data_IF_838299271957
#
_entry.id   IF_838299271957
#
_cell.length_a   1.000
_cell.length_b   1.000
_cell.length_c   1.000
_cell.angle_alpha   90.00
_cell.angle_beta   90.00
_cell.angle_gamma   90.00
#
_symmetry.space_group_name_H-M   'P 1'
#
loop_
_entity.id
_entity.type
_entity.pdbx_description
1 polymer ?
#
# COMPACT_ATOMS: atom_id res chain seq x y z
N UNK A 1 1.34 -26.17 -20.26
CA UNK A 1 2.19 -27.69 -19.56
C UNK A 1 3.83 -27.39 -19.99
N UNK A 2 4.66 -26.17 -19.95
CA UNK A 2 5.93 -26.42 -20.33
C UNK A 2 6.25 -24.82 -19.68
N UNK A 3 7.35 -24.62 -19.20
CA UNK A 3 8.16 -22.97 -18.03
C UNK A 3 7.54 -23.72 -16.62
N UNK A 4 7.41 -24.84 -16.23
CA UNK A 4 7.94 -25.00 -14.60
C UNK A 4 9.43 -25.14 -14.33
N UNK A 5 10.17 -24.06 -14.83
CA UNK A 5 11.25 -23.69 -13.73
C UNK A 5 10.78 -23.43 -12.39
N UNK A 6 11.22 -24.64 -11.60
CA UNK A 6 11.27 -24.75 -10.35
C UNK A 6 12.49 -23.74 -9.74
N UNK A 7 12.23 -22.59 -9.48
CA UNK A 7 12.78 -21.27 -8.58
C UNK A 7 12.76 -22.30 -7.63
N UNK A 8 14.18 -22.31 -7.28
CA UNK A 8 14.46 -23.12 -5.99
C UNK A 8 14.22 -21.98 -4.87
N UNK A 9 12.92 -22.72 -4.08
CA UNK A 9 12.30 -21.55 -3.14
C UNK A 9 13.70 -20.83 -2.21
N UNK A 10 13.33 -19.93 -1.75
CA UNK A 10 14.61 -19.31 -1.09
C UNK A 10 14.03 -19.66 0.63
N UNK A 11 14.87 -20.28 1.31
CA UNK A 11 14.52 -20.91 2.30
C UNK A 11 14.73 -19.99 3.89
N UNK A 12 13.63 -19.87 4.37
CA UNK A 12 14.00 -18.79 5.61
C UNK A 12 14.24 -19.31 6.75
N UNK A 13 15.28 -18.43 8.05
CA UNK A 13 15.65 -19.00 8.93
C UNK A 13 15.28 -17.63 9.65
N UNK A 14 14.06 -17.83 10.72
CA UNK A 14 13.60 -16.67 11.90
C UNK A 14 14.69 -16.86 12.70
N UNK A 15 14.94 -15.69 13.16
CA UNK A 15 15.76 -15.23 14.82
C UNK A 15 14.71 -14.61 15.77
N UNK A 16 14.16 -15.48 16.67
CA UNK A 16 12.99 -15.20 17.69
C UNK A 16 11.85 -15.73 17.15
N UNK A 17 10.70 -15.80 18.21
CA UNK A 17 9.72 -16.55 18.47
C UNK A 17 7.99 -15.40 19.02
N UNK A 18 8.73 -14.17 18.79
CA UNK A 18 7.63 -13.48 19.04
C UNK A 18 7.06 -12.75 18.37
N UNK A 19 5.86 -11.75 18.27
CA UNK A 19 5.21 -11.66 17.24
C UNK A 19 5.53 -10.88 15.68
N UNK A 20 6.57 -10.68 15.87
CA UNK A 20 7.11 -10.28 14.98
C UNK A 20 7.34 -11.47 13.89
N UNK A 21 8.35 -12.30 14.72
CA UNK A 21 8.16 -14.22 13.83
C UNK A 21 6.81 -14.52 13.19
N UNK A 22 5.73 -14.80 14.28
CA UNK A 22 4.34 -14.99 13.84
C UNK A 22 3.62 -14.14 12.87
N UNK A 23 3.93 -13.08 12.44
CA UNK A 23 3.72 -12.17 11.23
C UNK A 23 3.73 -12.73 9.92
N UNK A 24 5.64 -13.05 10.31
CA UNK A 24 6.21 -13.08 9.00
C UNK A 24 5.64 -14.81 8.89
N UNK A 25 6.01 -15.31 9.33
CA UNK A 25 5.35 -17.14 9.34
C UNK A 25 4.17 -17.12 8.36
N UNK A 26 3.43 -16.35 9.44
CA UNK A 26 1.91 -16.43 8.62
C UNK A 26 2.03 -15.75 7.19
N UNK A 27 2.74 -14.85 6.78
CA UNK A 27 2.93 -14.22 5.52
C UNK A 27 3.22 -14.87 4.83
N UNK A 28 3.99 -15.44 4.93
CA UNK A 28 5.11 -16.75 3.95
C UNK A 28 4.32 -17.53 4.16
N UNK A 29 3.11 -18.39 4.80
CA UNK A 29 3.00 -19.73 4.60
C UNK A 29 1.40 -19.13 4.00
N UNK A 30 0.70 -18.23 3.88
CA UNK A 30 -0.47 -17.93 3.73
C UNK A 30 -0.29 -17.36 2.04
N UNK A 31 0.59 -17.42 1.52
CA UNK A 31 0.54 -17.07 -0.08
C UNK A 31 1.88 -16.91 -1.14
N UNK A 32 2.92 -16.83 -0.62
CA UNK A 32 3.82 -17.01 -1.20
C UNK A 32 5.39 -18.29 -1.19
N UNK A 33 4.80 -18.57 -2.87
CA UNK A 33 5.53 -19.60 -3.36
C UNK A 33 6.89 -19.35 -3.69
N UNK A 34 7.59 -18.09 -3.57
CA UNK A 34 8.67 -17.59 -3.69
C UNK A 34 10.05 -18.44 -2.33
N UNK A 35 8.98 -18.18 -1.28
CA UNK A 35 9.81 -18.45 -0.09
C UNK A 35 9.08 -19.89 1.30
N UNK A 36 9.83 -20.22 1.60
CA UNK A 36 10.42 -21.50 2.35
C UNK A 36 10.72 -21.23 3.96
N UNK A 37 9.60 -21.44 5.12
CA UNK A 37 10.22 -21.41 6.36
C UNK A 37 10.74 -23.07 6.66
N UNK A 38 12.42 -22.54 6.97
CA UNK A 38 12.97 -23.92 7.29
C UNK A 38 12.87 -24.26 9.19
N UNK A 39 12.26 -23.07 9.53
CA UNK A 39 12.71 -23.06 11.55
C UNK A 39 12.94 -21.52 11.92
N UNK A 40 13.03 -21.67 13.28
CA UNK A 40 12.74 -20.31 13.97
C UNK A 40 14.10 -20.91 14.78
N UNK A 41 14.43 -20.05 15.40
CA UNK A 41 15.56 -20.00 16.55
C UNK A 41 15.10 -19.42 17.43
N UNK A 42 15.35 -19.08 19.11
CA UNK A 42 14.90 -18.75 20.30
C UNK A 42 15.89 -18.26 21.39
N UNK A 43 15.57 -17.11 22.00
CA UNK A 43 16.75 -17.20 22.99
C UNK A 43 16.46 -17.39 24.03
N UNK A 44 14.69 -18.12 24.27
CA UNK A 44 14.54 -19.10 25.61
C UNK A 44 14.48 -20.51 25.51
N UNK A 45 15.19 -21.16 25.56
CA UNK A 45 15.66 -22.66 26.09
C UNK A 45 14.22 -23.38 25.95
N UNK A 46 13.18 -22.97 26.90
CA UNK A 46 12.00 -23.38 27.54
C UNK A 46 11.05 -23.45 26.39
N UNK A 47 10.86 -22.79 25.13
CA UNK A 47 10.33 -22.74 23.79
C UNK A 47 10.90 -23.66 22.77
N UNK A 48 12.01 -24.36 22.97
CA UNK A 48 12.30 -25.07 21.85
C UNK A 48 11.66 -26.35 21.51
N UNK A 49 11.80 -26.82 20.46
CA UNK A 49 10.39 -27.69 20.45
C UNK A 49 9.42 -27.50 19.76
N UNK A 50 8.60 -26.13 20.43
CA UNK A 50 7.64 -25.69 20.14
C UNK A 50 7.30 -25.25 18.59
N UNK A 51 6.13 -24.86 18.30
CA UNK A 51 5.72 -24.34 17.09
C UNK A 51 5.60 -22.77 16.92
N UNK A 52 5.86 -22.03 16.27
CA UNK A 52 5.15 -20.58 15.66
C UNK A 52 4.57 -20.66 14.04
N UNK A 53 3.24 -20.39 14.82
CA UNK A 53 2.79 -20.54 13.10
C UNK A 53 2.80 -21.51 12.28
N UNK A 54 2.93 -22.87 13.39
CA UNK A 54 4.07 -23.89 11.91
C UNK A 54 4.80 -24.28 12.01
N UNK A 55 6.14 -23.40 12.81
CA UNK A 55 7.33 -23.15 11.90
C UNK A 55 7.91 -23.91 12.98
N UNK A 56 8.90 -24.70 13.36
CA UNK A 56 9.77 -25.74 14.54
C UNK A 56 10.55 -24.27 14.84
N UNK A 57 10.51 -24.10 16.37
CA UNK A 57 11.91 -23.84 17.21
C UNK A 57 12.65 -24.79 17.20
N UNK A 58 13.49 -24.63 16.21
CA UNK A 58 14.86 -25.39 16.32
C UNK A 58 15.93 -25.85 16.72
N UNK A 59 16.36 -24.53 17.68
CA UNK A 59 16.85 -24.70 18.69
C UNK A 59 17.21 -22.75 19.58
N UNK A 60 18.21 -22.71 20.12
CA UNK A 60 19.07 -21.54 20.95
C UNK A 60 20.01 -21.04 20.02
N UNK A 61 19.37 -19.10 20.24
CA UNK A 61 20.38 -18.39 19.44
C UNK A 61 22.02 -18.90 19.50
N UNK A 62 22.46 -19.67 20.39
CA UNK A 62 24.12 -20.50 20.08
C UNK A 62 23.89 -21.49 19.28
N UNK A 63 22.92 -22.44 18.49
CA UNK A 63 22.88 -23.25 17.84
C UNK A 63 22.75 -23.09 16.35
N UNK A 64 22.76 -21.05 16.37
CA UNK A 64 22.52 -20.78 14.76
C UNK A 64 23.36 -20.90 13.65
N UNK A 65 25.01 -20.99 14.05
CA UNK A 65 26.02 -21.59 13.35
C UNK A 65 25.79 -22.93 12.80
N UNK A 66 25.44 -23.95 13.76
CA UNK A 66 25.09 -25.65 13.51
C UNK A 66 23.53 -25.39 12.62
N UNK A 67 22.78 -24.79 12.81
CA UNK A 67 21.26 -24.82 12.27
C UNK A 67 21.60 -24.22 10.75
N UNK A 68 21.89 -22.95 10.76
CA UNK A 68 21.93 -22.32 9.66
C UNK A 68 23.02 -23.36 8.23
N UNK A 69 24.22 -24.17 9.18
CA UNK A 69 24.77 -25.27 8.29
C UNK A 69 24.12 -26.19 7.96
N UNK A 70 23.11 -27.34 8.89
CA UNK A 70 21.77 -28.26 8.22
C UNK A 70 20.56 -27.79 7.24
N UNK A 71 20.76 -26.63 7.87
CA UNK A 71 19.25 -25.98 7.25
C UNK A 71 19.48 -25.24 5.70
N UNK A 72 21.01 -24.68 5.71
CA UNK A 72 21.44 -24.00 4.72
C UNK A 72 20.38 -23.17 4.01
N UNK A 73 19.84 -21.80 4.43
CA UNK A 73 19.05 -20.79 4.69
C UNK A 73 19.60 -19.93 3.28
N UNK A 74 18.69 -19.43 2.73
CA UNK A 74 19.18 -18.18 1.91
C UNK A 74 18.96 -17.08 2.66
N UNK A 75 18.17 -17.04 3.25
CA UNK A 75 18.12 -15.50 3.99
C UNK A 75 17.99 -15.96 5.79
N UNK A 76 18.38 -15.18 6.03
CA UNK A 76 18.19 -15.11 7.59
C UNK A 76 16.98 -13.77 8.54
N UNK A 77 16.42 -13.63 8.97
CA UNK A 77 15.21 -12.90 9.62
C UNK A 77 15.02 -12.44 10.44
N UNK A 78 15.81 -11.16 11.43
CA UNK A 78 15.92 -10.91 12.35
C UNK A 78 14.43 -10.36 12.94
N UNK A 79 13.90 -11.32 13.24
CA UNK A 79 12.41 -11.18 14.09
C UNK A 79 12.43 -10.77 15.32
N UNK A 80 13.16 -10.60 16.26
CA UNK A 80 13.63 -9.92 18.07
C UNK A 80 13.05 -8.47 17.94
N UNK A 81 11.99 -8.50 19.14
CA UNK A 81 11.94 -6.88 19.52
C UNK A 81 12.99 -6.60 20.45
N UNK A 82 13.69 -7.23 21.38
CA UNK A 82 14.24 -7.11 22.59
C UNK A 82 15.74 -7.80 21.87
N UNK A 83 17.04 -6.99 22.22
CA UNK A 83 18.20 -7.46 21.63
C UNK A 83 19.18 -7.62 22.82
N UNK A 84 18.38 -7.66 24.28
CA UNK A 84 19.04 -7.63 25.69
C UNK A 84 19.65 -9.17 26.05
N UNK A 85 21.20 -9.39 25.62
CA UNK A 85 22.28 -10.05 26.35
C UNK A 85 22.55 -11.47 25.20
N UNK A 86 21.73 -11.56 23.99
CA UNK A 86 21.68 -12.91 23.38
C UNK A 86 21.93 -12.90 21.75
N UNK A 87 22.09 -11.50 21.40
CA UNK A 87 21.52 -11.56 20.04
C UNK A 87 23.42 -11.70 19.40
N UNK A 88 23.37 -13.02 18.59
CA UNK A 88 24.48 -13.71 18.22
C UNK A 88 25.20 -12.80 17.17
N UNK A 89 25.36 -11.11 17.38
CA UNK A 89 26.27 -10.60 15.84
C UNK A 89 27.12 -11.32 15.31
N UNK A 90 28.12 -11.90 15.81
CA UNK A 90 29.85 -12.64 15.43
C UNK A 90 29.02 -13.54 14.28
N UNK A 91 27.97 -14.71 14.48
CA UNK A 91 27.64 -15.39 13.96
C UNK A 91 26.86 -15.40 12.69
N UNK A 92 25.92 -14.28 12.93
CA UNK A 92 25.49 -13.62 11.92
C UNK A 92 25.93 -12.83 10.58
N UNK A 93 27.01 -12.44 11.51
CA UNK A 93 28.26 -12.28 10.18
C UNK A 93 28.96 -13.02 9.41
N UNK A 94 28.95 -13.44 10.14
CA UNK A 94 29.90 -15.22 9.66
C UNK A 94 28.79 -15.49 8.52
N UNK A 95 27.76 -16.05 8.80
CA UNK A 95 26.90 -16.23 8.29
C UNK A 95 25.98 -15.12 7.05
N UNK A 96 26.38 -13.98 7.23
CA UNK A 96 26.68 -13.44 5.88
C UNK A 96 27.63 -13.35 5.32
N UNK A 97 28.84 -13.49 5.76
CA UNK A 97 30.28 -13.89 5.05
C UNK A 97 30.42 -14.70 4.10
N UNK A 98 29.40 -15.92 3.91
CA UNK A 98 29.02 -16.67 3.75
C UNK A 98 27.61 -16.86 2.30
N UNK A 99 27.63 -15.66 2.40
CA UNK A 99 26.51 -15.39 1.09
C UNK A 99 24.96 -15.50 1.74
N UNK A 100 24.60 -15.90 2.97
CA UNK A 100 23.35 -16.06 3.49
C UNK A 100 22.87 -14.40 3.52
N UNK A 101 21.84 -13.94 3.17
CA UNK A 101 21.28 -12.93 3.51
C UNK A 101 20.58 -12.62 4.64
N UNK A 102 20.97 -11.16 5.06
CA UNK A 102 20.76 -11.22 6.80
C UNK A 102 19.55 -10.05 6.74
N UNK A 103 18.60 -9.88 6.84
CA UNK A 103 17.44 -8.31 6.77
C UNK A 103 16.66 -8.81 8.74
N UNK A 104 16.21 -7.32 8.66
CA UNK A 104 15.04 -6.75 9.71
C UNK A 104 14.05 -7.30 9.32
N UNK A 105 12.99 -7.94 10.29
CA UNK A 105 11.74 -8.72 10.07
C UNK A 105 10.95 -7.21 9.37
N UNK A 106 11.20 -5.77 9.34
CA UNK A 106 10.19 -4.97 8.46
C UNK A 106 10.88 -4.62 7.37
N UNK A 107 11.78 -4.83 6.71
CA UNK A 107 12.15 -5.20 5.23
C UNK A 107 11.97 -5.91 5.08
N UNK A 108 11.78 -7.17 5.73
CA UNK A 108 11.71 -8.38 5.21
C UNK A 108 10.08 -8.54 4.79
N UNK A 109 9.39 -8.23 5.29
CA UNK A 109 7.72 -8.00 5.16
C UNK A 109 7.70 -6.82 4.00
N UNK A 110 8.02 -5.54 4.08
CA UNK A 110 8.25 -4.91 3.21
C UNK A 110 8.22 -5.64 1.62
N UNK A 111 9.00 -6.35 1.71
CA UNK A 111 9.67 -6.71 0.35
C UNK A 111 8.54 -8.05 0.09
N UNK A 112 8.51 -8.84 1.06
CA UNK A 112 7.01 -9.61 0.80
C UNK A 112 5.76 -9.15 0.30
N UNK A 113 5.17 -7.91 1.11
CA UNK A 113 3.86 -7.54 0.87
C UNK A 113 3.64 -6.46 0.20
N UNK A 114 4.88 -5.23 -0.18
CA UNK A 114 4.77 -4.31 -0.80
C UNK A 114 4.31 -3.17 0.21
N UNK A 115 4.18 -3.50 1.64
CA UNK A 115 3.43 -2.02 2.47
C UNK A 115 4.50 -2.34 3.78
N UNK A 116 4.64 -1.47 4.59
CA UNK A 116 5.44 -1.01 5.73
C UNK A 116 4.40 -1.44 6.52
N UNK A 117 4.70 -2.00 7.93
CA UNK A 117 3.81 -2.62 8.98
C UNK A 117 3.67 -1.30 10.07
N UNK A 118 2.74 -1.27 10.68
CA UNK A 118 2.47 0.09 11.24
C UNK A 118 2.80 -0.46 12.78
N UNK A 119 2.23 -1.78 13.33
CA UNK A 119 2.45 -2.35 14.83
C UNK A 119 3.41 -2.82 14.97
N UNK A 120 4.05 -2.91 16.35
CA UNK A 120 5.20 -3.51 16.47
C UNK A 120 6.64 -2.39 15.58
N UNK A 121 6.57 -1.77 14.91
CA UNK A 121 7.77 -1.01 14.48
C UNK A 121 7.92 -0.29 15.17
N UNK A 122 9.77 -0.30 15.42
CA UNK A 122 10.07 1.05 16.09
C UNK A 122 10.30 2.00 15.13
N UNK A 123 10.25 3.34 15.65
CA UNK A 123 10.20 4.12 14.51
C UNK A 123 11.50 4.75 14.15
N UNK A 124 12.25 4.29 14.97
CA UNK A 124 13.82 4.13 14.61
C UNK A 124 13.89 3.96 12.94
N UNK A 125 13.62 2.64 12.90
CA UNK A 125 13.20 2.17 11.08
C UNK A 125 12.84 2.80 10.07
N UNK A 126 11.80 3.49 10.52
CA UNK A 126 11.52 4.37 9.25
C UNK A 126 12.21 5.61 9.24
N UNK A 127 12.87 6.42 10.10
CA UNK A 127 14.38 7.17 10.16
C UNK A 127 15.57 6.44 9.19
N UNK A 128 16.06 5.06 9.43
CA UNK A 128 16.94 4.70 9.03
C UNK A 128 17.17 3.49 7.95
N UNK A 129 15.92 3.72 7.75
CA UNK A 129 15.44 2.35 6.51
C UNK A 129 15.72 3.64 5.01
N UNK A 130 16.45 2.37 4.33
CA UNK A 130 16.64 2.91 3.22
C UNK A 130 15.26 3.67 2.17
N UNK A 131 15.13 4.70 1.81
CA UNK A 131 14.20 5.37 0.91
C UNK A 131 13.72 6.51 1.32
N UNK A 132 12.39 7.20 0.84
CA UNK A 132 11.58 8.21 1.61
C UNK A 132 12.89 9.38 0.70
N UNK A 133 13.31 8.94 0.00
CA UNK A 133 14.43 10.37 -0.96
C UNK A 133 13.62 10.86 -1.85
N UNK A 134 12.87 11.77 -1.95
CA UNK A 134 12.31 12.37 -3.12
C UNK A 134 13.71 13.17 -3.86
N UNK A 135 14.54 12.47 -4.62
CA UNK A 135 15.30 13.23 -5.52
C UNK A 135 14.51 14.07 -6.56
N UNK A 136 14.96 15.32 -6.35
CA UNK A 136 14.14 16.42 -7.40
C UNK A 136 14.26 16.15 -8.81
N UNK A 137 15.06 15.46 -9.30
CA UNK A 137 14.64 14.89 -10.81
C UNK A 137 13.69 13.98 -11.04
N UNK A 138 13.67 13.27 -10.10
CA UNK A 138 12.37 12.02 -10.29
C UNK A 138 11.53 12.61 -9.98
N UNK A 139 11.11 13.70 -9.27
CA UNK A 139 9.99 15.03 -9.05
C UNK A 139 9.35 15.34 -9.83
N UNK A 140 10.59 15.85 -10.76
CA UNK A 140 10.44 16.93 -12.10
C UNK A 140 9.80 15.73 -12.99
N UNK A 141 10.76 14.94 -13.14
CA UNK A 141 10.16 13.82 -14.40
C UNK A 141 8.92 12.92 -14.01
N UNK A 142 8.52 12.59 -12.77
CA UNK A 142 7.17 12.44 -12.50
C UNK A 142 5.95 13.23 -12.73
N UNK A 143 6.43 14.85 -12.53
CA UNK A 143 5.56 15.96 -12.82
C UNK A 143 5.52 15.57 -14.57
N UNK A 144 6.56 15.42 -15.45
CA UNK A 144 6.35 15.87 -16.88
C UNK A 144 5.60 14.86 -17.42
N UNK A 145 5.22 13.56 -16.81
CA UNK A 145 4.76 12.28 -17.15
C UNK A 145 3.33 12.58 -16.86
N UNK A 146 2.80 13.33 -15.05
CA UNK A 146 1.87 13.28 -14.82
C UNK A 146 0.84 14.76 -16.00
N UNK A 147 1.76 15.45 -16.26
CA UNK A 147 1.00 16.22 -17.14
C UNK A 147 0.79 15.88 -18.72
N UNK A 148 2.16 15.40 -19.39
CA UNK A 148 1.81 14.87 -20.68
C UNK A 148 0.60 13.55 -20.61
N UNK A 149 -0.01 12.93 -19.55
CA UNK A 149 -0.34 11.51 -19.48
C UNK A 149 -1.89 12.45 -19.07
N UNK A 150 -2.19 12.97 -18.45
CA UNK A 150 -3.52 14.04 -18.23
C UNK A 150 -3.80 14.93 -19.05
N UNK A 151 -3.12 15.67 -19.64
CA UNK A 151 -3.31 16.28 -20.71
C UNK A 151 -3.89 15.65 -22.42
N UNK A 152 -3.09 14.26 -22.57
CA UNK A 152 -3.66 13.37 -23.16
C UNK A 152 -5.04 12.76 -22.97
N UNK A 153 -5.23 11.96 -21.37
CA UNK A 153 -6.53 11.90 -21.05
C UNK A 153 -7.59 12.52 -21.22
N UNK A 154 -7.29 14.02 -20.92
CA UNK A 154 -8.65 15.42 -21.12
C UNK A 154 -8.85 15.32 -22.98
N UNK A 155 -7.40 15.05 -23.67
CA UNK A 155 -8.03 15.79 -24.58
C UNK A 155 -8.91 14.47 -25.71
N UNK A 156 -8.93 13.22 -24.94
CA UNK A 156 -9.55 12.25 -25.79
C UNK A 156 -10.68 11.86 -24.91
N UNK A 157 -10.43 12.08 -23.73
CA UNK A 157 -12.13 12.64 -22.66
C UNK A 157 -13.08 13.74 -23.32
N UNK A 158 -12.20 14.74 -23.99
CA UNK A 158 -13.36 16.00 -24.34
C UNK A 158 -14.38 15.26 -25.17
N UNK A 159 -14.77 14.50 -26.02
CA UNK A 159 -15.84 14.10 -27.09
C UNK A 159 -16.97 13.64 -26.17
N UNK A 160 -16.57 13.06 -24.55
CA UNK A 160 -17.16 12.46 -23.53
C UNK A 160 -17.71 13.64 -22.65
N UNK A 161 -16.74 14.02 -22.46
CA UNK A 161 -17.91 15.48 -21.57
C UNK A 161 -19.36 15.89 -21.84
N UNK A 162 -19.49 16.57 -22.83
CA UNK A 162 -21.17 16.52 -22.89
C UNK A 162 -22.13 15.64 -23.28
N UNK A 163 -21.35 14.16 -23.59
CA UNK A 163 -22.44 12.92 -23.31
C UNK A 163 -22.79 12.75 -21.80
N UNK A 164 -21.34 12.48 -21.27
CA UNK A 164 -21.69 12.19 -19.63
C UNK A 164 -22.18 13.38 -18.70
N UNK A 165 -22.30 14.37 -19.21
CA UNK A 165 -23.21 15.98 -19.03
C UNK A 165 -24.71 16.14 -18.91
N UNK A 166 -25.04 15.56 -20.16
CA UNK A 166 -26.28 15.68 -20.35
C UNK A 166 -26.72 13.87 -19.74
N UNK A 167 -26.36 12.99 -20.06
CA UNK A 167 -26.66 11.69 -18.81
C UNK A 167 -26.93 12.14 -17.56
N UNK A 168 -26.05 12.60 -17.08
CA UNK A 168 -26.10 12.97 -15.34
C UNK A 168 -26.91 14.22 -15.16
N UNK A 169 -27.62 15.11 -16.19
CA UNK A 169 -28.40 16.08 -15.86
C UNK A 169 -29.78 15.49 -16.05
N UNK A 170 -29.97 14.29 -16.78
CA UNK A 170 -31.42 13.55 -17.04
C UNK A 170 -31.58 12.83 -16.00
N UNK A 171 -30.53 12.07 -15.54
CA UNK A 171 -30.61 10.86 -14.04
C UNK A 171 -31.32 12.26 -12.63
N UNK A 172 -30.44 12.92 -12.38
CA UNK A 172 -31.09 13.38 -11.60
C UNK A 172 -30.59 15.27 -11.59
N UNK A 173 -31.30 15.59 -10.76
CA UNK A 173 -31.77 17.42 -10.68
C UNK A 173 -30.36 17.91 -10.05
N UNK A 174 -29.54 18.86 -10.53
CA UNK A 174 -28.47 19.69 -10.21
C UNK A 174 -27.32 19.71 -11.08
N UNK A 175 -26.45 20.16 -10.59
CA UNK A 175 -24.88 20.41 -11.29
C UNK A 175 -24.00 19.15 -11.69
N UNK A 176 -23.80 19.09 -12.91
CA UNK A 176 -22.57 18.27 -13.32
C UNK A 176 -21.87 17.97 -12.82
N UNK A 177 -21.02 18.69 -12.36
CA UNK A 177 -19.38 18.72 -11.49
C UNK A 177 -19.98 18.83 -10.59
N UNK A 178 -19.28 17.94 -9.60
CA UNK A 178 -19.54 17.72 -7.90
C UNK A 178 -18.28 18.65 -7.96
N UNK A 179 -18.22 19.53 -6.65
CA UNK A 179 -16.84 20.19 -6.41
C UNK A 179 -16.98 19.18 -4.38
N UNK A 180 -15.63 18.77 -4.15
CA UNK A 180 -15.86 18.24 -2.66
C UNK A 180 -14.24 19.14 -2.42
N UNK A 181 -14.26 19.41 -0.97
CA UNK A 181 -12.83 19.37 -0.41
C UNK A 181 -11.70 18.60 0.29
N UNK A 182 -10.91 18.38 -0.15
CA UNK A 182 -9.81 17.74 -0.11
C UNK A 182 -8.58 18.03 0.80
N UNK A 183 -7.74 16.86 1.49
CA UNK A 183 -6.42 17.44 1.67
C UNK A 183 -5.28 16.72 0.69
N UNK A 184 -4.32 17.80 0.47
CA UNK A 184 -3.49 17.78 -0.43
C UNK A 184 -2.12 17.51 0.02
N UNK A 185 -0.76 17.70 -0.25
CA UNK A 185 0.05 17.52 -0.03
C UNK A 185 0.44 18.69 0.70
N UNK A 186 1.17 18.39 1.73
CA UNK A 186 1.54 19.52 3.01
C UNK A 186 0.26 19.73 3.83
N UNK A 187 -0.83 19.15 4.16
CA UNK A 187 -2.26 19.62 4.46
C UNK A 187 -3.45 20.71 3.59
N UNK A 188 -2.60 20.97 2.87
CA UNK A 188 -3.21 22.06 1.55
C UNK A 188 -4.70 21.69 1.35
N UNK A 189 -5.81 22.51 1.94
CA UNK A 189 -7.16 21.79 0.87
C UNK A 189 -7.44 22.21 -0.38
N UNK A 190 -7.87 21.91 -1.29
CA UNK A 190 -8.20 21.82 -2.97
C UNK A 190 -9.69 21.62 -2.85
N UNK A 191 -10.14 22.00 -3.68
CA UNK A 191 -11.46 21.55 -4.52
C UNK A 191 -11.26 20.68 -5.43
N UNK A 192 -11.53 18.95 -5.39
CA UNK A 192 -11.05 17.90 -6.28
C UNK A 192 -12.94 18.07 -7.08
N UNK A 193 -12.54 17.71 -8.30
CA UNK A 193 -13.15 17.74 -9.33
C UNK A 193 -13.71 16.39 -9.55
N UNK A 194 -15.34 16.09 -9.85
CA UNK A 194 -15.87 14.43 -10.17
C UNK A 194 -16.78 15.02 -11.11
N UNK A 195 -17.39 14.17 -11.82
CA UNK A 195 -18.84 14.22 -12.36
C UNK A 195 -19.75 13.74 -10.86
N UNK A 196 -21.04 14.34 -11.06
CA UNK A 196 -21.74 13.72 -9.75
C UNK A 196 -22.34 12.13 -10.43
N UNK A 197 -22.05 11.27 -9.72
CA UNK A 197 -22.61 10.10 -9.18
C UNK A 197 -23.84 9.86 -8.50
N UNK A 198 -24.32 10.60 -7.62
CA UNK A 198 -24.64 10.20 -6.26
C UNK A 198 -26.15 11.83 -6.36
N UNK A 199 -27.29 11.25 -6.18
CA UNK A 199 -28.27 12.79 -5.50
C UNK A 199 -28.03 13.59 -4.95
N UNK A 200 -28.48 14.85 -5.20
CA UNK A 200 -27.77 16.29 -4.90
C UNK A 200 -28.09 16.15 -3.72
N UNK A 201 -29.01 15.84 -2.97
CA UNK A 201 -29.62 15.44 -2.19
C UNK A 201 -29.10 14.19 -0.62
N UNK A 202 -27.71 14.04 -1.47
CA UNK A 202 -26.95 12.88 -1.08
C UNK A 202 -26.45 13.33 0.40
N UNK A 203 -26.09 13.91 1.14
CA UNK A 203 -24.98 14.46 2.21
C UNK A 203 -26.38 15.35 2.89
N UNK A 204 -27.52 15.68 2.93
CA UNK A 204 -28.14 16.97 3.25
C UNK A 204 -28.85 15.97 4.93
N UNK A 205 -29.07 14.37 5.26
CA UNK A 205 -29.38 13.95 6.20
C UNK A 205 -28.07 14.01 7.73
N UNK A 206 -27.12 13.14 6.64
CA UNK A 206 -26.17 12.36 6.97
C UNK A 206 -24.70 13.21 7.25
N UNK A 207 -24.62 14.10 6.69
CA UNK A 207 -22.91 15.13 6.38
C UNK A 207 -22.46 14.09 5.77
N UNK A 208 -20.85 13.90 5.87
CA UNK A 208 -19.64 13.26 5.69
C UNK A 208 -19.86 11.77 5.69
N UNK A 209 -20.34 11.12 4.88
CA UNK A 209 -20.08 9.91 5.34
C UNK A 209 -19.05 8.46 4.71
N UNK A 210 -18.63 7.84 4.94
CA UNK A 210 -17.63 6.86 3.76
C UNK A 210 -18.87 6.41 3.02
N UNK A 211 -18.70 6.28 1.34
CA UNK A 211 -19.81 5.49 0.67
C UNK A 211 -19.63 3.90 0.93
N UNK A 212 -20.66 3.32 1.43
CA UNK A 212 -21.05 1.93 1.38
C UNK A 212 -21.08 1.43 0.51
N UNK A 213 -21.07 -0.31 0.05
CA UNK A 213 -20.69 -1.23 -1.14
C UNK A 213 -22.92 -1.29 -1.01
N UNK A 214 -22.60 -0.99 -2.47
CA UNK A 214 -24.39 -0.97 -2.86
C UNK A 214 -24.91 0.14 -2.33
N UNK A 215 -24.29 1.69 -2.05
CA UNK A 215 -24.80 2.96 -1.34
C UNK A 215 -26.18 3.24 -2.59
N UNK A 216 -27.39 3.36 -1.36
CA UNK A 216 -28.87 4.20 -2.64
C UNK A 216 -28.35 5.27 -2.72
N UNK A 217 -27.90 6.00 -2.44
CA UNK A 217 -27.42 7.43 -3.30
C UNK A 217 -26.71 7.61 -4.08
N UNK A 218 -26.11 6.75 -4.80
CA UNK A 218 -25.87 6.16 -5.80
C UNK A 218 -26.79 6.07 -7.45
N UNK A 219 -26.74 6.98 -8.11
CA UNK A 219 -27.79 7.34 -9.22
C UNK A 219 -27.53 6.04 -10.58
N UNK A 220 -28.37 5.81 -11.42
CA UNK A 220 -28.10 4.75 -12.02
C UNK A 220 -27.14 5.27 -13.25
N UNK A 221 -27.10 6.52 -13.63
CA UNK A 221 -25.82 6.46 -14.53
C UNK A 221 -24.32 6.69 -13.71
N UNK A 222 -24.76 7.27 -12.39
CA UNK A 222 -23.84 7.57 -11.57
C UNK A 222 -22.89 6.02 -11.12
N UNK A 223 -23.70 4.73 -10.77
CA UNK A 223 -23.18 3.68 -11.27
C UNK A 223 -22.05 2.88 -12.17
N UNK A 224 -22.68 2.90 -13.58
CA UNK A 224 -21.84 2.59 -14.56
C UNK A 224 -20.96 4.14 -14.24
N UNK A 225 -20.87 5.05 -14.42
CA UNK A 225 -19.75 6.05 -14.32
C UNK A 225 -18.61 5.56 -13.50
N UNK A 226 -19.20 4.99 -12.11
CA UNK A 226 -18.44 4.55 -10.85
C UNK A 226 -17.06 3.48 -11.36
N UNK A 227 -18.49 2.43 -12.26
CA UNK A 227 -17.88 1.58 -12.71
C UNK A 227 -16.58 1.41 -13.43
N UNK A 228 -16.86 2.49 -14.34
CA UNK A 228 -15.92 2.98 -15.54
C UNK A 228 -14.89 3.82 -14.87
N UNK A 229 -14.95 4.58 -13.83
CA UNK A 229 -14.36 5.67 -13.35
C UNK A 229 -14.53 6.85 -14.23
N UNK A 230 -15.37 6.62 -15.29
CA UNK A 230 -15.08 8.10 -15.63
C UNK A 230 -15.90 9.24 -14.87
N UNK A 231 -15.76 9.18 -14.05
CA UNK A 231 -16.71 10.13 -13.18
C UNK A 231 -15.64 10.61 -12.46
N UNK A 232 -14.11 10.46 -12.27
CA UNK A 232 -13.06 10.58 -12.02
C UNK A 232 -12.37 11.44 -12.55
N UNK A 233 -12.74 11.34 -14.15
CA UNK A 233 -12.04 12.01 -15.13
C UNK A 233 -12.14 13.44 -15.07
N UNK A 234 -12.51 14.55 -14.57
CA UNK A 234 -12.50 15.84 -13.93
C UNK A 234 -11.26 15.98 -12.96
N UNK A 235 -10.48 14.74 -12.67
CA UNK A 235 -9.88 14.76 -11.71
C UNK A 235 -8.11 15.38 -12.47
N UNK A 236 -7.97 15.03 -13.63
CA UNK A 236 -7.24 15.30 -14.65
C UNK A 236 -7.15 16.54 -14.33
N UNK A 237 -7.69 17.61 -14.57
CA UNK A 237 -7.91 19.25 -14.42
C UNK A 237 -7.39 19.53 -12.58
N UNK A 238 -7.72 18.62 -11.87
CA UNK A 238 -6.81 18.98 -10.40
C UNK A 238 -5.35 18.70 -10.59
N UNK A 239 -4.52 17.73 -11.63
CA UNK A 239 -3.47 16.94 -12.04
C UNK A 239 -2.64 17.88 -12.75
N UNK A 240 -3.19 18.60 -13.61
CA UNK A 240 -2.49 19.86 -14.43
C UNK A 240 -2.71 21.13 -13.68
N UNK A 241 -3.20 21.36 -12.81
CA UNK A 241 -3.14 22.77 -11.66
C UNK A 241 -2.20 22.40 -10.82
N UNK A 242 -1.66 21.01 -10.97
CA UNK A 242 -0.77 20.83 -9.18
C UNK A 242 -1.09 20.45 -7.96
N UNK A 243 -2.48 20.26 -8.12
CA UNK A 243 -3.27 19.95 -7.01
C UNK A 243 -3.28 18.55 -6.46
N UNK A 244 -2.82 17.76 -7.34
CA UNK A 244 -2.75 16.13 -7.69
C UNK A 244 -1.57 15.74 -8.68
N UNK A 245 -1.61 14.46 -8.23
CA UNK A 245 -0.82 13.44 -9.22
C UNK A 245 -1.86 13.00 -10.00
N UNK A 246 -0.90 12.14 -11.29
CA UNK A 246 -2.14 10.59 -11.68
C UNK A 246 -1.41 9.20 -10.51
N UNK A 247 -0.80 9.70 -9.95
CA UNK A 247 -0.26 7.95 -8.88
C UNK A 247 0.29 8.96 -7.81
N UNK A 248 -0.28 8.72 -6.33
CA UNK A 248 -0.47 8.74 -4.92
C UNK A 248 -1.52 8.34 -3.84
N UNK A 249 -1.53 8.68 -2.54
CA UNK A 249 -2.56 8.26 -1.84
C UNK A 249 -3.54 9.26 -2.31
N UNK A 250 -4.82 8.21 -2.20
CA UNK A 250 -6.51 8.76 -2.31
C UNK A 250 -6.33 10.00 -1.42
N UNK A 251 -7.02 11.28 -1.63
CA UNK A 251 -7.32 12.23 -1.22
C UNK A 251 -8.42 12.46 -0.04
N UNK A 252 -8.52 12.46 0.94
CA UNK A 252 -9.59 12.28 2.26
C UNK A 252 -9.94 13.74 2.27
N UNK A 253 -11.27 13.72 2.82
CA UNK A 253 -12.00 15.03 3.52
C UNK A 253 -11.20 15.48 4.50
N UNK A 254 -10.86 16.76 5.00
CA UNK A 254 -10.36 17.25 5.78
C UNK A 254 -11.11 16.65 7.66
N UNK A 255 -12.48 16.74 7.84
CA UNK A 255 -13.14 16.57 8.77
C UNK A 255 -12.10 14.55 9.28
N UNK A 256 -12.06 13.35 8.00
CA UNK A 256 -11.69 12.29 8.19
C UNK A 256 -10.21 12.32 8.25
N UNK A 257 -9.11 13.63 7.81
CA UNK A 257 -8.05 13.33 7.96
C UNK A 257 -7.91 13.92 9.82
N UNK A 258 -8.48 14.64 10.16
CA UNK A 258 -8.38 15.17 11.32
C UNK A 258 -8.56 14.11 12.62
N UNK A 259 -9.81 13.46 12.41
CA UNK A 259 -9.98 11.90 13.27
C UNK A 259 -8.91 11.03 13.15
N UNK A 260 -8.50 10.44 11.77
CA UNK A 260 -7.07 9.61 11.27
C UNK A 260 -6.27 10.14 11.76
N UNK A 261 -5.94 11.09 11.81
CA UNK A 261 -4.10 11.76 12.06
C UNK A 261 -4.59 11.29 13.98
N UNK A 262 -5.41 11.46 14.87
CA UNK A 262 -5.21 11.39 16.06
C UNK A 262 -5.61 9.84 16.48
N UNK A 263 -5.71 8.94 15.63
CA UNK A 263 -6.15 7.82 15.99
C UNK A 263 -5.27 6.63 15.56
N UNK A 264 -4.44 6.97 14.38
CA UNK A 264 -3.79 6.09 13.55
C UNK A 264 -2.25 7.11 13.45
N UNK A 265 -1.27 6.03 13.99
CA UNK A 265 0.51 6.50 13.76
C UNK A 265 0.72 7.13 12.88
N UNK A 266 1.38 7.86 12.83
CA UNK A 266 2.20 8.28 11.48
C UNK A 266 1.42 8.54 10.19
N UNK A 267 -0.05 8.66 10.13
CA UNK A 267 -1.10 9.01 8.91
C UNK A 267 -0.74 10.54 8.54
N UNK A 268 0.04 11.59 8.97
CA UNK A 268 -0.10 12.44 8.60
C UNK A 268 1.01 12.30 7.72
N UNK A 269 2.30 11.33 7.59
CA UNK A 269 3.19 11.21 6.35
C UNK A 269 2.54 11.29 4.83
N UNK A 270 1.45 10.39 5.22
CA UNK A 270 0.71 9.99 3.83
C UNK A 270 0.38 11.42 2.74
N UNK A 271 0.42 12.73 3.70
CA UNK A 271 0.25 14.21 3.28
C UNK A 271 2.00 14.79 2.88
N UNK A 272 3.03 14.28 2.72
CA UNK A 272 4.04 14.62 2.42
C UNK A 272 4.33 14.50 0.62
N UNK A 273 3.33 13.91 0.01
CA UNK A 273 3.74 13.89 -1.49
C UNK A 273 1.76 13.93 -1.88
N UNK A 274 1.94 14.79 -3.33
CA UNK A 274 0.34 14.60 -4.04
C UNK A 274 0.14 13.48 -3.72
N UNK A 275 -1.84 13.74 -3.27
CA UNK A 275 -2.66 12.80 -3.88
C UNK A 275 -2.75 12.55 -4.79
N UNK A 276 -3.20 11.07 -5.29
CA UNK A 276 -3.59 10.73 -6.99
C UNK A 276 -4.59 10.44 -6.97
N UNK A 277 -4.94 10.57 -8.42
CA UNK A 277 -6.04 10.06 -8.87
C UNK A 277 -6.25 8.54 -8.59
N UNK A 278 -4.90 7.57 -8.67
CA UNK A 278 -4.96 6.51 -8.38
C UNK A 278 -3.63 5.93 -7.18
N UNK A 279 -3.76 4.99 -6.88
CA UNK A 279 -2.41 4.80 -6.03
C UNK A 279 -2.18 3.35 -5.25
N UNK A 280 -1.30 3.23 -4.68
CA UNK A 280 -0.90 1.40 -4.39
C UNK A 280 -1.64 1.33 -3.64
N UNK A 281 -1.99 1.65 -2.70
CA UNK A 281 -3.14 1.22 -1.87
C UNK A 281 -3.92 0.89 -2.44
N UNK A 282 -4.92 1.72 -3.57
CA UNK A 282 -6.06 1.53 -4.18
C UNK A 282 -6.15 0.33 -5.31
N UNK A 283 -4.85 -0.18 -5.88
CA UNK A 283 -4.56 -1.12 -6.27
C UNK A 283 -4.65 -2.64 -5.98
N UNK A 284 -3.95 -2.61 -4.28
CA UNK A 284 -3.46 -3.56 -3.79
C UNK A 284 -4.59 -3.66 -2.24
N UNK A 285 -5.25 -2.74 -2.20
CA UNK A 285 -6.03 -2.67 -1.29
C UNK A 285 -7.65 -2.47 -1.26
N UNK A 286 -8.46 -3.20 -1.27
CA UNK A 286 -10.02 -2.46 -1.75
C UNK A 286 -11.10 -2.45 -0.48
N UNK A 287 -11.40 -2.67 0.44
CA UNK A 287 -11.80 -2.51 1.19
C UNK A 287 -11.25 -1.00 2.17
N UNK A 288 -12.43 -0.29 2.67
CA UNK A 288 -12.36 1.05 2.90
C UNK A 288 -13.35 1.65 3.73
N UNK A 289 -13.91 0.45 4.74
CA UNK A 289 -14.84 0.89 5.43
C UNK A 289 -14.59 0.92 7.22
N UNK A 290 -13.64 0.54 7.76
CA UNK A 290 -13.64 0.52 9.00
C UNK A 290 -12.25 1.51 9.61
N UNK A 291 -11.61 1.60 10.54
CA UNK A 291 -10.05 2.22 10.84
C UNK A 291 -9.41 1.50 10.89
N UNK A 292 -9.03 -0.03 10.78
CA UNK A 292 -8.50 -1.12 10.75
C UNK A 292 -7.63 -0.96 8.80
N UNK A 293 -9.11 -1.13 8.33
CA UNK A 293 -9.06 -0.55 6.76
C UNK A 293 -8.10 0.54 6.15
N UNK A 294 -8.17 1.94 6.93
CA UNK A 294 -8.07 2.53 6.57
C UNK A 294 -6.18 2.82 7.55
N UNK A 295 -6.05 2.05 8.30
CA UNK A 295 -4.19 1.74 8.82
C UNK A 295 -3.97 0.90 7.87
N UNK A 296 -4.82 -0.23 6.93
CA UNK A 296 -3.83 -1.07 6.10
C UNK A 296 -3.79 -0.36 4.94
N UNK A 297 -4.69 0.50 4.61
CA UNK A 297 -4.41 1.77 3.23
C UNK A 297 -3.11 2.59 3.54
N UNK A 298 -2.61 3.25 4.79
CA UNK A 298 -2.04 3.88 5.30
C UNK A 298 -0.73 2.71 5.29
N UNK A 299 -0.61 1.76 5.36
CA UNK A 299 0.94 1.03 5.03
C UNK A 299 1.22 0.96 3.55
N UNK A 300 0.26 0.80 2.72
CA UNK A 300 0.47 0.63 1.30
C UNK A 300 0.90 2.05 0.97
N UNK A 301 0.08 3.51 1.45
CA UNK A 301 0.47 4.49 1.24
C UNK A 301 1.90 4.84 1.35
N UNK A 302 2.67 4.86 2.74
CA UNK A 302 4.12 4.83 3.34
C UNK A 302 4.96 4.10 2.61
N UNK A 303 4.57 2.70 2.22
CA UNK A 303 5.44 2.27 0.80
C UNK A 303 5.40 2.79 -0.21
N UNK A 304 4.42 3.36 -0.70
CA UNK A 304 4.40 4.14 -2.37
C UNK A 304 5.36 5.45 -1.82
N UNK A 305 5.56 6.00 -0.89
CA UNK A 305 5.92 7.85 -0.41
C UNK A 305 7.63 7.08 0.07
N UNK A 306 7.52 5.82 0.30
CA UNK A 306 9.37 5.53 0.42
C UNK A 306 9.69 5.14 -0.29
N UNK A 307 9.14 4.48 -1.83
CA UNK A 307 9.83 3.45 -2.77
C UNK A 307 9.20 4.69 -4.23
N UNK A 308 9.28 5.97 -3.87
CA UNK A 308 8.81 6.82 -5.53
C UNK A 308 9.54 6.43 -6.06
N UNK A 309 8.86 6.26 -7.30
CA UNK A 309 10.02 6.12 -8.48
C UNK A 309 8.89 6.42 -9.77
N UNK A 310 9.34 6.41 -11.14
CA UNK A 310 8.59 6.18 -12.40
C UNK A 310 8.33 4.74 -12.20
N UNK A 311 9.15 3.92 -12.36
CA UNK A 311 8.70 2.57 -12.46
C UNK A 311 7.87 1.85 -11.71
N UNK A 312 7.69 2.34 -10.23
CA UNK A 312 6.55 2.10 -9.17
C UNK A 312 5.10 3.09 -10.39
N UNK A 313 5.23 4.00 -10.36
CA UNK A 313 4.31 5.01 -11.12
C UNK A 313 3.54 4.23 -11.92
N UNK A 314 4.15 3.89 -13.43
CA UNK A 314 4.15 3.02 -14.49
C UNK A 314 3.23 1.67 -14.18
N UNK A 315 3.57 0.81 -12.45
CA UNK A 315 3.53 0.08 -12.38
C UNK A 315 1.85 -0.32 -12.25
N UNK A 316 1.75 1.07 -11.32
CA UNK A 316 0.40 1.26 -10.77
C UNK A 316 -0.80 1.14 -11.85
N UNK A 317 -0.14 2.64 -12.82
CA UNK A 317 -0.88 2.98 -14.02
C UNK A 317 -1.33 1.79 -14.43
N UNK A 318 -0.48 0.53 -15.08
CA UNK A 318 -0.85 -0.66 -15.74
C UNK A 318 -1.85 -1.34 -14.65
N UNK A 319 -1.76 -1.53 -13.91
CA UNK A 319 -2.37 -2.31 -12.95
C UNK A 319 -3.98 -1.73 -12.79
N UNK A 320 -3.84 -0.14 -12.53
CA UNK A 320 -5.41 0.74 -12.72
C UNK A 320 -5.80 0.01 -13.62
N UNK A 321 -5.44 0.31 -15.16
CA UNK A 321 -5.59 0.06 -16.38
C UNK A 321 -6.30 -1.46 -16.21
N UNK A 322 -5.95 -2.49 -16.21
CA UNK A 322 -6.52 -3.89 -15.77
C UNK A 322 -7.32 -4.10 -15.12
N UNK A 323 -7.27 -3.13 -14.17
CA UNK A 323 -8.36 -3.05 -12.71
C UNK A 323 -9.96 -2.63 -13.75
N UNK A 324 -9.97 -1.56 -14.17
CA UNK A 324 -10.37 -0.92 -14.95
C UNK A 324 -11.24 -1.44 -16.46
N UNK A 325 -10.76 -2.47 -16.95
CA UNK A 325 -10.95 -3.00 -17.75
C UNK A 325 -11.14 -4.40 -17.74
N UNK A 326 -10.76 -5.34 -16.86
CA UNK A 326 -11.31 -6.66 -16.51
C UNK A 326 -12.59 -6.41 -15.82
N UNK A 327 -12.66 -5.05 -15.06
CA UNK A 327 -14.57 -4.86 -14.53
C UNK A 327 -13.93 -5.50 -12.96
N UNK A 328 -13.42 -6.43 -12.48
CA UNK A 328 -12.93 -7.18 -11.62
C UNK A 328 -12.64 -6.11 -10.56
N UNK A 329 -13.05 -4.54 -10.59
CA UNK A 329 -13.45 -3.26 -9.57
C UNK A 329 -14.57 -3.11 -9.10
N UNK A 330 -15.27 -4.03 -9.65
CA UNK A 330 -17.00 -4.40 -9.01
C UNK A 330 -17.15 -5.61 -8.25
N UNK A 331 -17.36 -5.71 -7.31
CA UNK A 331 -17.94 -6.42 -6.18
C UNK A 331 -18.57 -5.52 -5.62
#
# INVERSE_FOLDING_TARGET
>A
HLMRNARRQRRVLLLGSGRPARIIAETVNGANPKYEMVGCLDGHPARIGQAVNGVKILGSMGDLAHISTAMRPSVIVVAMTEQRGSFPLSTILECKLEGIEVEEWPSFYEKLTGKIVLTDLRPSWLVFSDGFRKRPLTLAMKRGMDMLLASVGLLFALPLFPLIAILVKVDSWGPVLLRQERVGQHGRIFSLLKFRSMRADAEQDSGPVWAQERDPRVTRVGRILRMTRLDEIPQLWNVLRGEMSLVGPRPERPGFVAQLQERIPFYAHRLSVKPGITGWAQVKYRYAATLEDASEKLQYDLYYIKNVSIFLDLLILLHTLQVVLLMNGSR
#
